data_IF_672043132370
#
_entry.id   IF_672043132370
#
_cell.length_a   1.000
_cell.length_b   1.000
_cell.length_c   1.000
_cell.angle_alpha   90.00
_cell.angle_beta   90.00
_cell.angle_gamma   90.00
#
_symmetry.space_group_name_H-M   'P 1'
#
loop_
_entity.id
_entity.type
_entity.pdbx_description
1 polymer ?
#
# COMPACT_ATOMS: atom_id res chain seq x y z
N UNK A 1 13.87 12.34 -18.63
CA UNK A 1 12.27 13.43 -18.45
C UNK A 1 11.38 13.28 -19.33
N UNK A 2 11.59 13.38 -20.41
CA UNK A 2 10.70 13.37 -21.62
C UNK A 2 9.69 12.00 -21.62
N UNK A 3 10.38 10.82 -21.77
CA UNK A 3 9.66 9.69 -21.68
C UNK A 3 8.78 9.34 -20.18
N UNK A 4 9.10 10.02 -18.87
CA UNK A 4 8.26 9.55 -17.96
C UNK A 4 7.36 10.91 -17.77
N UNK A 5 7.69 11.55 -18.85
CA UNK A 5 6.52 12.86 -19.00
C UNK A 5 5.53 12.02 -20.11
N UNK A 6 5.75 11.20 -20.45
CA UNK A 6 4.82 10.69 -21.71
C UNK A 6 3.90 9.83 -21.22
N UNK A 7 4.87 8.89 -20.59
CA UNK A 7 4.22 7.77 -19.23
C UNK A 7 3.29 7.96 -18.45
N UNK A 8 3.12 9.42 -18.24
CA UNK A 8 2.61 9.90 -17.31
C UNK A 8 1.25 10.08 -17.36
N UNK A 9 1.46 11.20 -18.79
CA UNK A 9 -0.23 11.61 -19.77
C UNK A 9 -0.71 10.40 -20.22
N UNK A 10 0.07 9.24 -20.39
CA UNK A 10 -0.68 8.18 -21.18
C UNK A 10 -1.68 7.64 -19.83
N UNK A 11 -0.61 7.61 -18.65
CA UNK A 11 -1.65 7.01 -17.52
C UNK A 11 -2.77 7.83 -17.29
N UNK A 12 -2.16 8.85 -17.16
CA UNK A 12 -3.76 9.90 -16.56
C UNK A 12 -4.61 9.61 -17.68
N UNK A 13 -4.59 9.51 -18.75
CA UNK A 13 -5.53 9.63 -20.13
C UNK A 13 -6.53 8.25 -20.00
N UNK A 14 -5.74 7.04 -19.81
CA UNK A 14 -6.53 5.59 -18.98
C UNK A 14 -6.96 5.45 -17.98
N UNK A 15 -6.53 6.33 -17.15
CA UNK A 15 -7.32 6.64 -15.92
C UNK A 15 -8.46 7.69 -15.63
N UNK A 16 -8.38 8.75 -16.64
CA UNK A 16 -9.72 9.62 -16.91
C UNK A 16 -10.92 8.90 -18.24
N UNK A 17 -10.64 7.63 -19.03
CA UNK A 17 -11.20 7.08 -19.60
C UNK A 17 -11.48 6.13 -18.59
N UNK A 18 -11.28 5.21 -17.78
CA UNK A 18 -11.48 3.70 -17.05
C UNK A 18 -11.07 4.67 -15.51
N UNK A 19 -11.63 5.05 -14.56
CA UNK A 19 -11.34 5.08 -13.15
C UNK A 19 -10.81 3.97 -12.28
N UNK A 20 -11.13 2.98 -12.60
CA UNK A 20 -10.90 1.71 -12.49
C UNK A 20 -9.26 1.43 -12.95
N UNK A 21 -8.82 1.62 -13.30
CA UNK A 21 -7.54 1.71 -14.06
C UNK A 21 -6.55 2.27 -12.85
N UNK A 22 -6.99 3.11 -12.58
CA UNK A 22 -6.73 3.84 -11.14
C UNK A 22 -6.30 3.20 -9.89
N UNK A 23 -7.85 2.34 -9.87
CA UNK A 23 -7.42 1.29 -8.35
C UNK A 23 -6.68 0.39 -8.67
N UNK A 24 -6.43 -0.37 -9.76
CA UNK A 24 -5.35 -1.54 -10.18
C UNK A 24 -3.44 -0.70 -9.77
N UNK A 25 -3.50 0.33 -10.56
CA UNK A 25 -2.40 0.77 -10.61
C UNK A 25 -1.95 1.05 -8.93
N UNK A 26 -2.83 2.16 -8.37
CA UNK A 26 -2.80 2.21 -6.88
C UNK A 26 -2.22 1.21 -6.03
N UNK A 27 -2.98 0.14 -6.46
CA UNK A 27 -2.98 -1.39 -5.57
C UNK A 27 -1.51 -2.01 -6.00
N UNK A 28 -1.32 -1.64 -7.15
CA UNK A 28 0.24 -2.03 -7.16
C UNK A 28 1.65 -1.71 -6.70
N UNK A 29 1.39 0.17 -7.12
CA UNK A 29 2.11 1.10 -6.44
C UNK A 29 2.36 1.24 -5.01
N UNK A 30 1.05 0.61 -4.30
CA UNK A 30 0.54 0.73 -2.73
C UNK A 30 2.51 1.04 -1.79
N UNK A 31 2.99 -0.41 -2.11
CA UNK A 31 4.23 -0.69 -1.73
C UNK A 31 5.45 0.18 -2.29
N UNK A 32 5.44 0.74 -2.91
CA UNK A 32 7.00 1.54 -3.78
C UNK A 32 6.90 3.17 -3.13
N UNK A 33 6.71 2.93 -1.43
CA UNK A 33 6.93 4.50 -0.92
C UNK A 33 8.34 4.89 -1.11
N UNK A 34 9.24 4.40 -1.43
CA UNK A 34 10.78 5.09 -1.89
C UNK A 34 11.42 5.26 -3.18
N UNK A 35 10.73 4.13 -3.74
CA UNK A 35 10.98 3.99 -5.77
C UNK A 35 10.22 4.96 -6.53
N UNK A 36 10.59 5.65 -7.26
CA UNK A 36 9.70 6.74 -7.67
C UNK A 36 9.26 7.60 -6.99
N UNK A 37 9.58 7.92 -5.43
CA UNK A 37 9.17 8.87 -4.79
C UNK A 37 9.47 9.96 -5.19
N UNK A 38 9.62 11.13 -5.13
CA UNK A 38 10.35 12.58 -4.60
C UNK A 38 9.85 13.62 -4.10
N UNK A 39 10.67 14.07 -2.59
CA UNK A 39 11.09 15.40 -1.85
C UNK A 39 10.95 16.40 -2.76
N UNK A 40 9.85 17.20 -2.40
CA UNK A 40 9.49 18.52 -2.66
C UNK A 40 9.40 19.00 -1.33
N UNK A 41 10.08 20.32 -1.06
CA UNK A 41 9.41 21.40 -0.15
C UNK A 41 9.71 20.21 1.79
N UNK A 42 10.42 19.25 1.34
CA UNK A 42 10.14 18.48 2.99
C UNK A 42 8.44 17.51 2.84
N UNK A 43 8.17 17.33 1.82
CA UNK A 43 7.23 16.64 1.34
C UNK A 43 7.33 14.99 0.49
N UNK A 44 7.41 14.41 1.00
CA UNK A 44 7.42 13.04 -0.09
C UNK A 44 6.22 12.72 -0.74
N UNK A 45 6.55 13.05 -1.92
CA UNK A 45 5.31 12.42 -3.02
C UNK A 45 6.07 11.36 -3.62
N UNK A 46 4.66 10.14 -3.39
CA UNK A 46 4.45 8.53 -3.85
C UNK A 46 3.51 9.17 -5.10
N UNK A 47 4.22 7.82 -5.99
CA UNK A 47 3.64 7.07 -6.84
C UNK A 47 2.06 6.97 -6.76
N UNK A 48 1.83 6.14 -5.99
CA UNK A 48 -0.02 5.84 -5.60
C UNK A 48 -0.62 7.12 -5.15
N UNK A 49 0.29 8.18 -4.05
CA UNK A 49 -0.90 9.54 -3.55
C UNK A 49 -1.32 10.01 -5.61
N UNK A 50 0.02 10.13 -5.97
CA UNK A 50 -0.01 11.11 -7.57
C UNK A 50 -1.72 10.30 -8.23
N UNK A 51 -1.09 9.06 -8.69
CA UNK A 51 -2.45 7.96 -9.24
C UNK A 51 -3.80 8.40 -8.50
N UNK A 52 -3.32 8.06 -6.99
CA UNK A 52 -5.23 8.59 -6.18
C UNK A 52 -5.81 9.75 -6.43
N UNK A 53 -4.80 10.88 -6.42
CA UNK A 53 -5.11 11.96 -6.91
C UNK A 53 -6.21 12.09 -7.89
N UNK A 54 -4.96 11.55 -9.35
CA UNK A 54 -6.13 11.55 -10.94
C UNK A 54 -7.18 10.66 -10.44
N UNK A 55 -7.08 9.42 -10.12
CA UNK A 55 -8.44 8.99 -10.27
C UNK A 55 -9.55 9.56 -9.31
N UNK A 56 -9.45 9.87 -8.26
CA UNK A 56 -10.05 11.00 -7.53
C UNK A 56 -11.02 12.29 -8.58
N UNK A 57 -10.02 12.95 -9.47
CA UNK A 57 -10.53 13.49 -10.45
C UNK A 57 -10.93 13.45 -11.40
N UNK A 58 -10.61 11.89 -12.17
CA UNK A 58 -11.44 11.28 -12.94
C UNK A 58 -12.65 10.82 -12.52
N UNK A 59 -12.91 10.34 -11.54
CA UNK A 59 -14.17 10.02 -10.92
C UNK A 59 -15.39 11.38 -10.68
N UNK A 60 -14.72 12.31 -9.97
CA UNK A 60 -15.43 13.20 -10.11
C UNK A 60 -15.58 14.48 -11.18
N UNK A 61 -14.64 14.49 -11.94
CA UNK A 61 -15.13 15.17 -13.00
C UNK A 61 -16.44 14.34 -13.84
N UNK A 62 -15.41 13.38 -14.25
CA UNK A 62 -16.88 12.35 -14.99
C UNK A 62 -17.90 12.12 -14.32
N UNK A 63 -18.43 12.36 -13.33
CA UNK A 63 -19.06 12.38 -12.35
C UNK A 63 -19.94 13.33 -12.90
N UNK A 64 -19.49 14.56 -12.33
CA UNK A 64 -20.22 16.11 -12.62
C UNK A 64 -20.68 15.89 -13.95
N UNK A 65 -19.78 15.82 -15.33
CA UNK A 65 -20.84 15.52 -16.86
C UNK A 65 -21.65 14.70 -16.97
N UNK A 66 -21.44 13.68 -16.05
CA UNK A 66 -22.41 12.76 -16.52
C UNK A 66 -23.87 13.06 -16.09
N UNK A 67 -23.57 13.72 -15.13
CA UNK A 67 -25.11 14.28 -14.06
C UNK A 67 -25.01 13.25 -13.54
N UNK A 68 -24.38 12.07 -12.63
CA UNK A 68 -24.33 11.12 -12.41
C UNK A 68 -23.41 10.91 -10.91
N UNK A 69 -23.39 11.78 -10.16
CA UNK A 69 -22.19 11.29 -9.22
C UNK A 69 -23.01 10.82 -7.67
N UNK A 70 -23.58 9.61 -7.56
CA UNK A 70 -23.63 8.99 -6.55
C UNK A 70 -22.59 8.19 -5.87
N UNK A 71 -22.61 8.61 -4.28
CA UNK A 71 -21.69 7.60 -3.80
C UNK A 71 -22.03 6.23 -3.03
N UNK A 72 -22.13 5.39 -3.56
CA UNK A 72 -22.19 4.00 -3.12
C UNK A 72 -22.80 4.10 -1.14
N UNK A 73 -22.99 3.88 -0.22
CA UNK A 73 -23.33 3.30 1.19
C UNK A 73 -22.18 2.91 1.59
N UNK A 74 -21.63 3.65 2.50
CA UNK A 74 -20.20 2.68 2.85
C UNK A 74 -20.26 2.46 4.20
N UNK A 75 -20.14 0.99 4.72
CA UNK A 75 -20.44 1.10 6.35
C UNK A 75 -19.42 1.43 7.17
N UNK A 76 -18.08 1.80 7.03
CA UNK A 76 -17.37 1.79 7.57
C UNK A 76 -16.97 3.67 7.63
N UNK A 77 -17.85 4.77 6.76
CA UNK A 77 -18.36 6.19 6.69
C UNK A 77 -18.29 6.31 8.44
N UNK A 78 -19.02 6.17 8.59
CA UNK A 78 -19.18 6.41 10.39
C UNK A 78 -18.09 5.77 11.04
N UNK A 79 -17.38 5.39 11.48
CA UNK A 79 -15.94 5.06 11.97
C UNK A 79 -15.02 5.98 11.37
N UNK A 80 -15.06 6.02 9.85
CA UNK A 80 -13.88 6.88 9.74
C UNK A 80 -14.06 8.38 9.89
N UNK A 81 -15.21 9.21 9.93
CA UNK A 81 -15.80 10.45 10.05
C UNK A 81 -15.51 10.86 11.46
N UNK A 82 -15.55 10.00 12.17
CA UNK A 82 -15.45 10.35 13.98
C UNK A 82 -13.92 9.90 14.19
N UNK A 83 -13.12 8.99 13.16
CA UNK A 83 -11.85 9.19 13.58
C UNK A 83 -10.89 10.24 12.87
N UNK A 84 -11.73 10.78 11.89
CA UNK A 84 -11.28 12.35 11.52
C UNK A 84 -11.39 13.05 12.16
N UNK A 85 -12.05 13.42 12.79
CA UNK A 85 -13.25 14.62 13.65
C UNK A 85 -12.40 14.35 15.05
N UNK A 86 -11.96 13.13 15.71
CA UNK A 86 -10.86 13.08 16.83
C UNK A 86 -10.08 13.44 16.49
N UNK A 87 -8.84 13.22 15.26
CA UNK A 87 -7.53 13.78 14.93
C UNK A 87 -7.88 15.30 14.71
N UNK A 88 -9.20 15.61 14.36
CA UNK A 88 -9.06 17.29 13.93
C UNK A 88 -9.02 17.80 15.15
N UNK A 89 -9.85 17.66 16.30
CA UNK A 89 -9.62 17.70 17.73
C UNK A 89 -8.43 18.22 18.17
N UNK A 90 -7.80 16.65 18.14
CA UNK A 90 -6.51 16.77 18.70
C UNK A 90 -4.95 17.89 18.29
N UNK A 91 -5.51 18.02 17.06
CA UNK A 91 -4.74 19.22 16.74
C UNK A 91 -4.68 20.52 17.76
N UNK A 92 -5.76 20.98 18.29
CA UNK A 92 -5.98 21.68 19.20
C UNK A 92 -4.82 21.79 20.55
N UNK A 93 -4.16 20.67 20.84
CA UNK A 93 -3.39 20.01 21.89
C UNK A 93 -2.20 19.94 20.97
N UNK A 94 -2.23 19.90 19.87
CA UNK A 94 -0.55 19.27 19.14
C UNK A 94 0.50 20.54 19.53
N UNK A 95 1.83 20.08 20.07
CA UNK A 95 3.12 20.39 20.09
C UNK A 95 3.63 21.04 18.92
N UNK A 96 2.97 20.74 17.88
CA UNK A 96 3.75 20.82 16.40
C UNK A 96 2.15 20.83 15.48
N UNK A 97 1.31 22.37 15.54
CA UNK A 97 0.50 22.55 14.86
C UNK A 97 0.30 21.99 12.80
N UNK A 98 1.97 22.44 12.58
CA UNK A 98 2.32 22.54 11.46
C UNK A 98 2.03 21.33 11.06
N UNK A 99 3.46 20.14 11.16
CA UNK A 99 3.16 18.77 11.53
C UNK A 99 1.95 17.96 11.55
N UNK A 100 1.20 18.29 12.59
CA UNK A 100 -0.42 17.52 12.73
C UNK A 100 -1.29 17.79 12.02
N UNK A 101 -0.76 19.70 11.30
CA UNK A 101 -2.13 19.67 10.02
C UNK A 101 -1.74 18.77 8.61
N UNK A 102 -0.73 18.57 8.31
CA UNK A 102 -0.03 17.69 7.27
C UNK A 102 -0.55 16.57 7.60
N UNK A 103 -0.37 15.66 8.63
CA UNK A 103 -0.85 14.33 9.36
C UNK A 103 -2.64 14.34 9.34
N UNK A 104 -3.32 15.53 9.53
CA UNK A 104 -4.64 15.58 9.76
C UNK A 104 -5.07 15.21 7.87
N UNK A 105 -4.43 16.06 6.85
CA UNK A 105 -4.46 15.78 5.43
C UNK A 105 -4.39 15.15 4.92
N UNK A 106 -3.55 14.10 4.87
CA UNK A 106 -2.84 12.87 4.65
C UNK A 106 -3.94 11.57 5.18
N UNK A 107 -4.21 12.27 6.63
CA UNK A 107 -5.41 10.94 6.91
C UNK A 107 -6.79 11.29 6.44
N UNK A 108 -7.28 12.54 6.12
CA UNK A 108 -8.39 12.43 5.10
C UNK A 108 -8.16 12.50 3.99
N UNK A 109 -7.60 12.36 3.03
CA UNK A 109 -6.88 11.79 1.76
C UNK A 109 -7.32 10.46 1.61
N UNK A 110 -6.33 9.46 3.04
CA UNK A 110 -6.23 8.29 2.76
C UNK A 110 -7.93 7.96 3.21
N UNK A 111 -8.83 8.60 3.24
CA UNK A 111 -10.14 8.19 3.99
C UNK A 111 -10.79 8.42 3.08
N UNK A 112 -10.50 9.25 2.04
CA UNK A 112 -11.96 9.34 1.61
C UNK A 112 -10.81 8.38 -0.14
N UNK A 113 -10.10 8.46 -0.15
CA UNK A 113 -9.67 6.95 -1.10
C UNK A 113 -10.62 6.38 -0.62
N UNK A 114 -10.63 5.11 0.31
CA UNK A 114 -11.40 4.46 1.28
C UNK A 114 -12.94 4.61 0.86
N UNK A 115 -13.48 5.53 0.81
CA UNK A 115 -14.96 5.84 0.43
C UNK A 115 -15.23 5.83 -0.56
N UNK A 116 -14.23 6.14 -1.42
CA UNK A 116 -14.37 5.98 -3.12
C UNK A 116 -14.52 4.67 -3.33
N UNK A 117 -13.54 3.82 -3.16
CA UNK A 117 -13.43 2.05 -3.65
C UNK A 117 -14.61 1.32 -3.88
N UNK A 118 -15.57 1.43 -3.31
CA UNK A 118 -16.41 1.43 -3.26
C UNK A 118 -17.78 1.28 -4.82
N UNK A 119 -17.35 2.85 -4.98
CA UNK A 119 -17.63 3.77 -6.21
C UNK A 119 -16.92 3.23 -7.56
N UNK A 120 -15.83 2.95 -7.49
CA UNK A 120 -15.13 2.43 -8.29
C UNK A 120 -14.86 0.98 -8.79
N UNK A 121 -15.08 -0.10 -7.65
CA UNK A 121 -15.67 -1.36 -7.76
C UNK A 121 -16.48 -1.71 -7.50
N UNK A 122 -17.16 -2.09 -9.02
CA UNK A 122 -18.30 -2.05 -9.71
C UNK A 122 -18.85 -3.38 -9.11
N UNK A 123 -17.90 -4.29 -9.36
CA UNK A 123 -18.72 -5.80 -9.54
C UNK A 123 -17.66 -6.92 -8.84
N UNK A 124 -17.69 -8.26 -8.75
CA UNK A 124 -17.26 -9.32 -8.38
C UNK A 124 -15.64 -9.38 -9.26
N UNK A 125 -15.98 -9.22 -10.54
CA UNK A 125 -14.86 -9.27 -11.02
C UNK A 125 -13.35 -8.42 -11.50
N UNK A 126 -14.03 -6.99 -11.12
CA UNK A 126 -13.36 -6.25 -10.89
C UNK A 126 -12.51 -6.27 -9.67
N UNK A 127 -13.03 -6.65 -8.24
CA UNK A 127 -12.84 -7.19 -7.06
C UNK A 127 -11.62 -7.60 -7.41
N UNK A 128 -12.34 -9.06 -7.84
CA UNK A 128 -10.85 -9.96 -8.26
C UNK A 128 -9.75 -9.74 -9.30
N UNK A 129 -9.99 -8.58 -9.94
CA UNK A 129 -8.83 -8.22 -10.70
C UNK A 129 -7.77 -7.17 -9.61
N UNK A 130 -8.51 -6.72 -9.04
CA UNK A 130 -7.69 -5.35 -7.08
C UNK A 130 -6.89 -7.05 -6.76
N UNK A 131 -7.28 -7.65 -6.26
CA UNK A 131 -7.26 -8.65 -5.53
C UNK A 131 -5.75 -9.69 -6.07
N UNK A 132 -5.99 -10.03 -7.41
CA UNK A 132 -4.94 -10.73 -8.43
C UNK A 132 -3.43 -9.69 -8.29
N UNK A 133 -3.75 -7.82 -8.33
CA UNK A 133 -2.80 -7.27 -8.47
C UNK A 133 -2.15 -6.83 -7.85
N UNK A 134 -3.09 -6.83 -6.07
CA UNK A 134 -2.73 -7.13 -5.00
C UNK A 134 -1.44 -8.17 -4.20
N UNK A 135 -1.95 -9.67 -5.29
CA UNK A 135 -1.15 -10.47 -4.87
C UNK A 135 0.07 -10.44 -5.76
N UNK A 136 0.08 -10.37 -7.08
CA UNK A 136 1.08 -10.13 -7.79
C UNK A 136 1.89 -9.13 -7.36
N UNK A 137 1.94 -7.74 -6.91
CA UNK A 137 2.49 -6.98 -6.03
C UNK A 137 2.97 -7.48 -4.71
N UNK A 138 2.16 -8.46 -4.05
CA UNK A 138 2.88 -9.49 -3.08
C UNK A 138 4.19 -10.05 -3.26
N UNK A 139 3.54 -10.88 -4.56
CA UNK A 139 4.51 -11.58 -4.65
C UNK A 139 6.09 -10.95 -5.04
N UNK A 140 5.99 -9.87 -5.86
CA UNK A 140 7.17 -9.21 -6.34
C UNK A 140 8.18 -8.56 -5.01
N UNK A 141 6.94 -8.15 -4.11
CA UNK A 141 7.87 -7.28 -2.88
C UNK A 141 8.53 -8.07 -2.05
N UNK A 142 7.57 -9.70 -1.89
CA UNK A 142 8.31 -10.19 -1.12
C UNK A 142 9.10 -10.98 -1.29
N UNK A 143 9.92 -11.38 -2.88
CA UNK A 143 10.67 -11.90 -3.52
C UNK A 143 12.15 -11.18 -3.34
N UNK A 144 11.88 -9.67 -3.61
CA UNK A 144 12.41 -8.60 -3.75
C UNK A 144 13.15 -8.20 -2.41
N UNK A 145 11.91 -8.32 -1.92
CA UNK A 145 12.51 -8.53 0.52
C UNK A 145 13.57 -9.15 1.07
N UNK A 146 13.76 -10.42 0.24
CA UNK A 146 14.51 -11.72 -0.08
C UNK A 146 15.59 -11.41 -0.55
N UNK A 147 15.61 -10.93 -1.40
CA UNK A 147 16.85 -10.73 -2.47
C UNK A 147 17.61 -9.74 -1.52
N UNK A 148 16.96 -8.23 -0.60
CA UNK A 148 17.53 -7.61 0.35
C UNK A 148 18.24 -7.83 1.29
N UNK A 149 17.76 -9.11 2.16
CA UNK A 149 18.50 -9.88 3.16
C UNK A 149 19.25 -10.79 2.70
N UNK A 150 19.29 -11.58 1.83
CA UNK A 150 20.70 -12.46 0.89
C UNK A 150 21.63 -11.75 0.35
N UNK A 151 21.33 -10.58 -0.24
CA UNK A 151 22.02 -10.08 -0.72
C UNK A 151 23.17 -8.98 0.14
N UNK A 152 22.49 -8.60 1.26
CA UNK A 152 23.27 -7.75 2.43
C UNK A 152 24.34 -9.18 2.95
N UNK A 153 23.69 -10.33 3.54
CA UNK A 153 24.17 -11.28 4.05
C UNK A 153 25.51 -11.96 3.17
N UNK A 154 25.41 -11.55 2.12
CA UNK A 154 26.65 -12.06 1.44
C UNK A 154 27.31 -10.73 1.17
N UNK A 155 26.93 -9.70 1.76
CA UNK A 155 28.39 -8.59 1.05
C UNK A 155 28.07 -7.95 0.00
N UNK A 156 27.16 -7.76 -0.60
CA UNK A 156 26.22 -6.56 -1.57
C UNK A 156 26.03 -5.14 -0.63
N UNK A 157 26.91 -4.65 -1.69
CA UNK A 157 26.42 -2.91 -1.16
C UNK A 157 25.21 -2.47 -1.23
N UNK A 158 24.63 -1.61 -0.41
CA UNK A 158 23.10 -0.91 -0.34
C UNK A 158 22.65 -0.59 -1.97
N UNK A 159 23.67 0.16 -2.68
CA UNK A 159 23.27 0.38 -3.59
C UNK A 159 22.71 -0.62 -4.49
N UNK A 160 22.92 -2.13 -5.04
CA UNK A 160 22.72 -3.54 -5.32
C UNK A 160 21.43 -3.86 -4.56
N UNK A 161 21.80 -3.80 -2.86
CA UNK A 161 20.34 -4.25 -2.57
C UNK A 161 19.29 -3.31 -2.71
N UNK A 162 19.75 -2.35 -2.47
CA UNK A 162 18.69 -1.07 -2.53
C UNK A 162 18.16 -1.05 -0.46
N UNK A 163 18.55 -1.73 0.12
CA UNK A 163 18.72 -1.13 1.33
C UNK A 163 18.97 0.10 1.66
N UNK A 164 18.41 0.59 3.29
CA UNK A 164 19.25 2.10 3.48
C UNK A 164 20.25 1.18 4.51
N UNK A 165 21.18 2.15 4.70
CA UNK A 165 22.56 1.93 5.41
C UNK A 165 22.07 1.76 6.95
N UNK A 166 21.25 2.69 7.16
CA UNK A 166 20.54 2.23 8.61
C UNK A 166 20.10 0.89 8.66
N UNK A 167 19.79 -0.19 7.80
CA UNK A 167 18.82 -1.31 7.61
C UNK A 167 20.44 -2.58 7.68
N UNK A 168 21.49 -2.36 6.96
CA UNK A 168 22.49 -3.61 7.02
C UNK A 168 22.80 -4.00 8.11
N UNK A 169 23.41 -5.31 8.21
CA UNK A 169 24.09 -6.18 8.95
C UNK A 169 25.07 -5.15 9.69
N UNK A 170 25.57 -3.99 9.04
CA UNK A 170 27.20 -3.50 9.88
C UNK A 170 26.46 -2.74 10.48
N UNK A 171 25.60 -1.96 10.37
CA UNK A 171 24.73 -1.59 11.20
C UNK A 171 23.93 -2.17 12.68
N UNK A 172 23.08 -2.74 12.29
CA UNK A 172 22.34 -3.72 13.42
C UNK A 172 22.97 -4.84 13.69
N UNK A 173 24.20 -5.64 13.18
CA UNK A 173 24.04 -7.22 12.94
C UNK A 173 23.52 -7.86 12.56
N UNK A 174 22.18 -7.48 11.60
CA UNK A 174 21.40 -8.39 10.66
C UNK A 174 21.22 -7.65 9.83
N UNK A 175 20.46 -7.84 8.93
CA UNK A 175 19.79 -7.32 7.85
C UNK A 175 18.25 -6.90 7.93
N UNK A 176 17.27 -5.59 8.33
CA UNK A 176 16.22 -5.89 8.73
C UNK A 176 15.53 -4.85 7.02
N UNK A 177 15.13 -6.18 6.53
CA UNK A 177 14.19 -6.19 5.05
C UNK A 177 12.98 -4.95 5.05
N UNK A 178 13.24 -3.96 3.80
CA UNK A 178 11.72 -3.45 3.68
C UNK A 178 11.47 -2.96 2.17
N UNK A 179 12.46 -3.87 1.44
CA UNK A 179 11.61 -4.39 -0.32
C UNK A 179 12.04 -2.59 -0.42
N UNK A 180 10.78 -2.08 -1.21
CA UNK A 180 10.70 -0.62 -1.59
C UNK A 180 9.55 0.16 -1.15
N UNK A 181 9.66 -0.02 0.25
CA UNK A 181 9.05 1.00 1.08
C UNK A 181 10.53 1.59 1.80
N UNK A 182 9.97 2.99 2.10
CA UNK A 182 11.30 4.02 3.47
C UNK A 182 11.71 2.76 4.47
N UNK A 183 10.94 2.34 5.33
CA UNK A 183 10.98 1.80 6.36
C UNK A 183 10.28 -0.26 6.45
N UNK A 184 11.42 -0.88 7.45
CA UNK A 184 11.00 -2.18 7.66
C UNK A 184 9.33 -1.85 8.27
N UNK A 185 8.77 -1.18 9.16
CA UNK A 185 7.84 -1.09 9.72
C UNK A 185 6.28 -0.76 8.38
N UNK A 186 6.92 -0.23 7.55
CA UNK A 186 5.76 0.08 6.56
C UNK A 186 5.65 -1.24 5.38
N UNK A 187 6.49 -1.41 5.01
CA UNK A 187 6.92 -2.91 4.43
C UNK A 187 5.56 -4.25 5.28
N UNK A 188 6.33 -4.30 6.84
CA UNK A 188 5.40 -4.94 7.35
C UNK A 188 3.52 -4.87 7.69
N UNK A 189 3.16 -3.08 7.62
CA UNK A 189 2.17 -3.20 7.40
C UNK A 189 1.83 -3.28 6.08
N UNK A 190 2.29 -3.07 5.21
CA UNK A 190 1.68 -3.30 3.94
C UNK A 190 1.58 -5.11 3.33
N UNK A 191 2.66 -5.88 4.08
CA UNK A 191 2.18 -7.53 4.09
C UNK A 191 1.15 -7.31 4.66
N UNK A 192 0.47 -7.35 6.05
CA UNK A 192 -0.59 -7.93 6.85
C UNK A 192 -1.67 -8.22 5.86
N UNK A 193 -2.01 -7.22 5.18
CA UNK A 193 -3.30 -7.38 4.47
C UNK A 193 -3.40 -8.86 3.27
N UNK A 194 -2.27 -8.51 2.12
CA UNK A 194 -2.23 -9.51 1.52
C UNK A 194 -1.79 -11.17 2.14
N UNK A 195 -0.72 -10.73 3.01
CA UNK A 195 -0.47 -12.65 3.50
C UNK A 195 -1.90 -12.75 4.60
N UNK A 196 -2.74 -12.07 5.51
CA UNK A 196 -3.78 -12.80 6.04
C UNK A 196 -4.73 -13.10 4.72
N UNK A 197 -5.16 -12.04 3.74
CA UNK A 197 -5.87 -13.03 2.63
C UNK A 197 -5.80 -14.58 2.34
N UNK A 198 -3.91 -14.81 1.99
CA UNK A 198 -3.52 -15.80 1.42
C UNK A 198 -3.59 -16.71 2.30
N UNK A 199 -3.19 -16.52 3.86
CA UNK A 199 -3.39 -16.92 4.77
C UNK A 199 -4.90 -17.80 4.83
N UNK A 200 -5.57 -16.83 4.85
CA UNK A 200 -6.83 -17.53 5.04
C UNK A 200 -7.41 -18.36 3.84
N UNK A 201 -7.42 -17.70 2.81
CA UNK A 201 -7.67 -18.84 1.38
C UNK A 201 -7.02 -19.96 1.60
N UNK A 202 -5.82 -20.11 2.27
CA UNK A 202 -4.50 -22.02 2.54
C UNK A 202 -5.48 -22.26 3.37
N UNK A 203 -6.13 -22.08 4.58
CA UNK A 203 -7.00 -22.29 5.48
C UNK A 203 -8.24 -23.29 5.32
N UNK A 204 -8.79 -21.92 4.45
CA UNK A 204 -10.26 -22.42 4.28
C UNK A 204 -10.40 -23.33 2.96
N UNK A 205 -9.54 -23.62 2.26
CA UNK A 205 -9.44 -24.06 1.06
C UNK A 205 -10.87 -23.26 0.15
N UNK A 206 -11.17 -22.06 0.17
CA UNK A 206 -12.02 -21.92 -0.45
C UNK A 206 -11.60 -21.44 -1.46
N UNK A 207 -10.74 -21.54 -2.19
CA UNK A 207 -10.62 -21.58 -3.90
C UNK A 207 -9.82 -22.06 -4.34
N UNK A 208 -9.79 -22.96 -5.57
CA UNK A 208 -9.14 -23.55 -6.66
C UNK A 208 -7.81 -23.25 -6.96
N UNK A 209 -7.01 -22.96 -5.63
CA UNK A 209 -5.70 -22.75 -6.42
C UNK A 209 -4.91 -24.07 -5.79
N UNK A 210 -3.80 -24.30 -6.32
CA UNK A 210 -2.91 -25.31 -5.77
C UNK A 210 -2.30 -24.92 -4.65
N UNK A 211 -2.68 -25.98 -3.81
CA UNK A 211 -1.89 -25.78 -2.01
C UNK A 211 -0.61 -25.69 -2.10
N UNK A 212 0.10 -26.13 -2.60
CA UNK A 212 1.50 -25.57 -2.98
C UNK A 212 2.30 -24.85 -2.92
N UNK A 213 1.62 -23.75 -4.37
CA UNK A 213 1.33 -22.60 -4.26
C UNK A 213 1.16 -21.72 -2.91
N UNK A 214 -0.01 -21.63 -2.78
CA UNK A 214 -0.14 -20.96 -1.59
C UNK A 214 0.42 -21.16 -0.15
N UNK A 215 1.08 -22.69 0.04
CA UNK A 215 2.09 -22.71 1.14
C UNK A 215 3.34 -21.88 0.64
N UNK A 216 4.25 -21.33 -0.33
CA UNK A 216 5.34 -20.93 -0.95
C UNK A 216 4.82 -19.55 -0.60
N UNK A 217 3.40 -19.06 -0.91
CA UNK A 217 3.45 -17.56 -1.01
C UNK A 217 3.04 -17.32 0.80
N UNK A 218 2.39 -17.83 1.69
CA UNK A 218 2.66 -18.01 2.84
C UNK A 218 3.90 -18.19 3.81
N UNK A 219 4.44 -18.91 3.18
CA UNK A 219 6.40 -19.27 3.46
C UNK A 219 7.19 -17.58 3.25
N UNK A 220 6.92 -17.20 2.13
CA UNK A 220 7.62 -15.64 1.65
C UNK A 220 6.85 -15.06 2.21
N UNK A 221 6.00 -14.52 2.70
CA UNK A 221 5.28 -13.65 3.44
C UNK A 221 5.43 -13.74 4.67
N UNK A 222 5.62 -14.91 5.91
CA UNK A 222 5.92 -14.92 6.95
C UNK A 222 7.48 -14.84 7.02
N UNK A 223 8.25 -15.30 6.43
CA UNK A 223 10.10 -15.06 6.30
C UNK A 223 9.94 -13.43 5.50
N UNK A 224 9.61 -12.75 4.99
CA UNK A 224 9.37 -11.40 5.15
C UNK A 224 8.98 -10.58 6.20
N UNK A 225 8.19 -11.22 6.64
CA UNK A 225 7.48 -10.17 8.02
C UNK A 225 8.63 -10.41 9.13
N UNK A 226 9.23 -11.45 9.44
CA UNK A 226 9.88 -11.81 10.50
C UNK A 226 11.55 -11.05 10.42
N UNK A 227 11.68 -10.68 8.76
CA UNK A 227 12.78 -10.41 8.23
C UNK A 227 12.69 -8.80 9.19
N UNK A 228 11.47 -8.16 8.63
CA UNK A 228 11.42 -6.78 9.43
C UNK A 228 11.41 -6.64 10.69
N UNK A 229 11.43 -7.20 11.69
CA UNK A 229 11.63 -7.18 13.07
C UNK A 229 10.48 -5.79 13.23
N UNK A 230 9.24 -5.68 13.25
CA UNK A 230 8.18 -5.19 13.29
C UNK A 230 7.36 -5.53 14.18
N UNK A 231 7.82 -5.26 15.52
CA UNK A 231 6.82 -5.68 16.96
C UNK A 231 5.61 -5.36 16.58
N UNK A 232 5.17 -4.28 15.64
CA UNK A 232 3.85 -3.63 15.39
C UNK A 232 3.13 -4.38 14.86
N UNK A 233 4.09 -5.21 13.49
CA UNK A 233 3.03 -6.33 13.00
C UNK A 233 3.21 -7.52 13.36
N UNK A 234 3.79 -7.71 14.18
CA UNK A 234 3.79 -9.11 14.96
C UNK A 234 2.37 -9.30 16.08
N UNK A 235 2.33 -8.16 16.27
CA UNK A 235 1.15 -7.84 17.28
C UNK A 235 -0.01 -8.32 16.45
N UNK A 236 0.14 -7.05 15.31
CA UNK A 236 -1.08 -7.14 14.45
C UNK A 236 -1.77 -8.73 13.49
N UNK A 237 -0.63 -9.09 13.22
CA UNK A 237 -0.67 -10.32 12.76
C UNK A 237 -1.04 -11.50 13.32
N UNK A 238 -1.04 -11.64 15.12
CA UNK A 238 -1.31 -12.39 16.00
C UNK A 238 -2.57 -11.83 16.00
N UNK A 239 -3.10 -10.71 16.21
CA UNK A 239 -4.54 -10.01 15.91
C UNK A 239 -5.52 -10.63 15.29
N UNK A 240 -4.51 -10.82 13.79
CA UNK A 240 -5.65 -11.18 12.42
C UNK A 240 -5.70 -12.82 12.48
N UNK A 241 -5.39 -13.41 13.24
CA UNK A 241 -4.78 -14.74 13.68
C UNK A 241 -6.05 -15.26 14.56
N UNK A 242 -6.73 -14.28 15.42
CA UNK A 242 -7.93 -14.74 16.07
C UNK A 242 -8.79 -14.23 16.01
N UNK A 243 -8.89 -13.52 14.69
CA UNK A 243 -10.58 -13.09 13.74
C UNK A 243 -10.51 -13.85 12.63
N UNK A 244 -9.77 -14.99 11.89
CA UNK A 244 -9.60 -15.62 10.86
C UNK A 244 -10.38 -17.11 11.48
#
# INVERSE_FOLDING_TARGET
MFLLGIVGIALTFIIFKNPFAGVLLMTFFLPFERIGSIDVAGITIRPSQVIAIITIFAFLIGGIFRKKLNFAPNPIFWPLAGFVLVNALAIFNAPNIERSGMVLAFIIFTCFVAILLPNLIKDKVQLKKVLNALMLTYLLVTIFGIYQFLGDIVGLPPELTGLRDLYTKEVLGFPRVQSTALEPLYFANFLLLPFCLILSVFLTKSVKVKSWFLAGLVMLGGLNLVLTVSRGAYIAFAASLLVM
#
